data_IF_745327970253
#
_entry.id   IF_745327970253
#
_cell.length_a   1.000
_cell.length_b   1.000
_cell.length_c   1.000
_cell.angle_alpha   90.00
_cell.angle_beta   90.00
_cell.angle_gamma   90.00
#
_symmetry.space_group_name_H-M   'P 1'
#
loop_
_entity.id
_entity.type
_entity.pdbx_description
1 polymer ?
#
# COMPACT_ATOMS: atom_id res chain seq x y z
N UNK A 1 11.74 -1.82 -11.50
CA UNK A 1 12.13 -2.89 -9.67
C UNK A 1 13.38 -2.68 -8.92
N UNK A 2 12.91 -2.60 -7.66
CA UNK A 2 14.33 -2.08 -6.71
C UNK A 2 14.84 -3.45 -7.19
N UNK A 3 16.28 -3.11 -6.62
CA UNK A 3 17.48 -3.39 -6.31
C UNK A 3 17.42 -4.35 -5.13
N UNK A 4 16.58 -4.93 -4.86
CA UNK A 4 16.66 -6.01 -3.74
C UNK A 4 17.14 -7.31 -3.68
N UNK A 5 17.93 -7.79 -2.80
CA UNK A 5 18.89 -8.82 -3.20
C UNK A 5 17.95 -10.24 -3.66
N UNK A 6 16.92 -10.02 -3.31
CA UNK A 6 15.78 -11.21 -3.36
C UNK A 6 15.18 -11.32 -4.73
N UNK A 7 15.34 -10.44 -5.88
CA UNK A 7 15.33 -9.87 -6.85
C UNK A 7 16.51 -10.81 -8.12
N UNK A 8 15.62 -11.79 -8.40
CA UNK A 8 17.21 -12.35 -9.93
C UNK A 8 17.32 -11.07 -10.88
N UNK A 9 18.61 -10.86 -10.91
CA UNK A 9 19.52 -10.42 -11.84
C UNK A 9 19.14 -10.66 -13.41
N UNK A 10 18.89 -11.98 -13.53
CA UNK A 10 18.05 -12.55 -14.57
C UNK A 10 17.12 -12.54 -15.06
N UNK A 11 16.21 -12.32 -14.94
CA UNK A 11 14.53 -12.37 -14.62
C UNK A 11 14.60 -11.88 -15.91
N UNK A 12 15.11 -10.88 -16.89
CA UNK A 12 14.73 -10.91 -18.22
C UNK A 12 14.65 -12.39 -18.68
N UNK A 13 15.23 -13.08 -18.17
CA UNK A 13 15.84 -14.31 -19.38
C UNK A 13 14.45 -14.81 -19.14
N UNK A 14 14.35 -14.95 -18.15
CA UNK A 14 12.81 -15.82 -18.36
C UNK A 14 11.53 -15.61 -18.46
N UNK A 15 11.19 -14.30 -18.99
CA UNK A 15 10.47 -13.71 -19.26
C UNK A 15 9.61 -14.66 -20.34
N UNK A 16 8.62 -15.24 -20.56
CA UNK A 16 8.25 -16.05 -21.99
C UNK A 16 8.50 -15.43 -22.91
N UNK A 17 8.14 -15.98 -24.09
CA UNK A 17 8.47 -15.66 -25.20
C UNK A 17 7.28 -14.83 -26.02
N UNK A 18 5.84 -15.11 -25.29
CA UNK A 18 4.87 -14.09 -25.77
C UNK A 18 4.61 -12.85 -24.81
N UNK A 19 5.63 -12.42 -23.85
CA UNK A 19 5.82 -11.51 -22.56
C UNK A 19 7.10 -10.75 -23.06
N UNK A 20 7.19 -10.52 -24.61
CA UNK A 20 8.61 -9.90 -24.81
C UNK A 20 8.32 -8.25 -25.33
N UNK A 21 7.59 -7.68 -24.62
CA UNK A 21 7.16 -6.54 -24.77
C UNK A 21 7.41 -5.64 -23.38
N UNK A 22 7.65 -6.90 -22.34
CA UNK A 22 7.90 -6.27 -20.56
C UNK A 22 9.61 -6.37 -20.87
N UNK A 23 10.04 -4.58 -20.77
CA UNK A 23 11.85 -5.10 -20.58
C UNK A 23 11.28 -4.68 -18.93
N UNK A 24 12.41 -5.56 -18.37
CA UNK A 24 12.45 -4.93 -16.95
C UNK A 24 13.50 -4.30 -16.45
N UNK A 25 13.45 -3.17 -15.66
CA UNK A 25 14.57 -2.17 -15.37
C UNK A 25 14.85 -2.24 -13.78
N UNK A 26 16.01 -2.50 -13.28
CA UNK A 26 16.53 -2.14 -12.08
C UNK A 26 16.61 -1.16 -12.17
N UNK A 27 15.87 -0.30 -10.83
CA UNK A 27 16.43 0.90 -10.07
C UNK A 27 18.05 1.14 -9.65
N UNK A 28 18.53 2.28 -9.61
CA UNK A 28 20.07 2.14 -9.03
C UNK A 28 19.41 2.41 -7.28
N UNK A 29 20.21 2.22 -6.52
CA UNK A 29 20.22 2.08 -4.71
C UNK A 29 19.70 2.86 -4.33
N UNK A 30 18.83 2.60 -3.44
CA UNK A 30 18.10 3.56 -2.78
C UNK A 30 17.31 4.66 -3.19
N UNK A 31 17.03 4.54 -4.68
CA UNK A 31 15.98 5.45 -5.19
C UNK A 31 14.31 4.79 -5.46
N UNK A 32 14.04 3.82 -4.66
CA UNK A 32 12.93 3.01 -4.56
C UNK A 32 12.01 3.71 -4.08
N UNK A 33 12.36 4.52 -3.15
CA UNK A 33 11.30 5.20 -2.54
C UNK A 33 11.03 6.78 -3.24
N UNK A 34 11.55 7.11 -4.23
CA UNK A 34 11.38 8.33 -4.96
C UNK A 34 11.16 8.03 -5.88
N UNK A 35 11.05 6.66 -6.97
CA UNK A 35 10.93 6.26 -8.06
C UNK A 35 10.00 5.31 -8.55
N UNK A 36 9.83 4.66 -7.28
CA UNK A 36 8.52 3.63 -7.52
C UNK A 36 7.49 4.08 -6.93
N UNK A 37 6.26 3.74 -7.59
CA UNK A 37 5.07 4.26 -7.18
C UNK A 37 4.35 3.51 -6.45
N UNK A 38 4.75 2.36 -6.15
CA UNK A 38 4.44 1.28 -5.41
C UNK A 38 4.70 1.89 -3.65
N UNK A 39 5.84 2.72 -3.94
CA UNK A 39 6.56 3.22 -2.51
C UNK A 39 5.54 4.54 -2.01
N UNK A 40 5.74 5.57 -2.93
CA UNK A 40 5.36 6.89 -3.24
C UNK A 40 3.99 6.62 -3.03
N UNK A 41 3.05 6.08 -3.69
CA UNK A 41 1.75 6.06 -3.47
C UNK A 41 1.04 5.35 -2.73
N UNK A 42 1.12 3.62 -3.41
CA UNK A 42 0.28 2.59 -2.89
C UNK A 42 0.56 2.54 -1.49
N UNK A 43 1.36 2.37 -1.14
CA UNK A 43 2.00 2.22 0.25
C UNK A 43 1.85 3.64 1.06
N UNK A 44 2.05 4.52 0.72
CA UNK A 44 2.11 5.66 1.90
C UNK A 44 0.43 6.23 1.47
N UNK A 45 -0.32 5.67 1.19
CA UNK A 45 -1.51 6.01 0.96
C UNK A 45 -2.34 4.64 1.97
N UNK A 46 -1.66 3.93 1.60
CA UNK A 46 -1.97 2.44 2.90
C UNK A 46 -1.52 3.09 3.96
N UNK A 47 -0.59 3.26 4.43
CA UNK A 47 0.18 3.18 5.82
C UNK A 47 -0.92 4.28 6.14
N UNK A 48 -0.73 5.51 5.58
CA UNK A 48 -2.20 6.66 5.88
C UNK A 48 -3.58 6.21 6.52
N UNK A 49 -4.23 5.10 5.57
CA UNK A 49 -5.35 4.51 5.87
C UNK A 49 -5.43 3.42 6.67
N UNK A 50 -3.85 2.77 6.90
CA UNK A 50 -3.99 1.93 7.82
C UNK A 50 -4.02 2.95 9.33
N UNK A 51 -2.87 3.48 9.81
CA UNK A 51 -3.36 4.17 10.67
C UNK A 51 -4.48 4.84 11.08
N UNK A 52 -5.26 5.50 10.17
CA UNK A 52 -6.12 6.22 10.29
C UNK A 52 -7.77 4.89 10.97
N UNK A 53 -7.30 3.96 10.25
CA UNK A 53 -8.54 3.20 11.07
C UNK A 53 -8.11 2.20 12.48
N UNK A 54 -6.96 2.49 12.13
CA UNK A 54 -6.33 1.67 13.85
C UNK A 54 -6.78 2.34 14.46
N UNK A 55 -6.40 3.91 14.71
CA UNK A 55 -6.61 4.93 15.75
C UNK A 55 -8.19 4.74 15.93
N UNK A 56 -8.86 5.19 14.95
CA UNK A 56 -10.17 4.95 14.97
C UNK A 56 -11.03 3.58 16.14
N UNK A 57 -10.50 2.73 15.45
CA UNK A 57 -10.63 1.74 16.13
C UNK A 57 -10.42 1.12 17.71
N UNK A 58 -9.35 1.97 18.06
CA UNK A 58 -8.67 2.10 19.43
C UNK A 58 -9.62 3.36 20.13
N UNK A 59 -9.77 4.50 19.60
CA UNK A 59 -10.97 5.19 20.26
C UNK A 59 -12.31 4.61 20.67
N UNK A 60 -12.90 3.81 19.75
CA UNK A 60 -13.83 2.55 19.95
C UNK A 60 -13.66 1.27 21.01
N UNK A 61 -12.16 0.90 21.32
CA UNK A 61 -12.10 -0.16 22.31
C UNK A 61 -11.91 0.38 23.78
N UNK A 62 -10.88 1.73 23.74
CA UNK A 62 -10.61 2.33 24.92
C UNK A 62 -11.87 3.04 25.59
N UNK A 63 -12.67 3.77 25.06
CA UNK A 63 -13.55 3.48 25.65
C UNK A 63 -14.60 2.88 26.50
N UNK A 64 -13.84 1.85 27.24
CA UNK A 64 -14.27 1.19 28.54
C UNK A 64 -13.54 0.25 28.59
N UNK A 65 -12.89 -0.19 28.01
CA UNK A 65 -11.52 -1.43 28.23
C UNK A 65 -10.16 -0.92 28.43
N UNK A 66 -9.31 -1.46 29.57
CA UNK A 66 -7.38 -1.37 29.82
C UNK A 66 -6.91 -1.49 28.04
N UNK A 67 -7.12 -2.21 27.53
CA UNK A 67 -6.42 -2.43 26.04
C UNK A 67 -5.47 -1.19 25.52
N UNK A 68 -4.18 -2.03 25.81
CA UNK A 68 -2.90 -1.03 25.04
C UNK A 68 -3.10 -1.18 24.04
N UNK A 69 -2.66 -0.15 22.89
CA UNK A 69 -2.33 0.28 21.75
C UNK A 69 -1.51 -0.66 21.64
N UNK A 70 -0.85 -1.55 21.77
CA UNK A 70 0.27 -2.56 21.49
C UNK A 70 -0.58 -4.03 21.44
N UNK A 71 -1.36 -4.38 22.59
CA UNK A 71 -2.12 -4.88 22.18
C UNK A 71 -3.05 -5.52 21.18
N UNK A 72 -4.11 -4.15 21.01
CA UNK A 72 -4.85 -3.93 20.16
C UNK A 72 -4.46 -4.30 18.52
N UNK A 73 -3.33 -3.34 18.38
CA UNK A 73 -2.54 -3.69 16.67
C UNK A 73 -1.93 -4.91 16.77
N UNK A 74 -1.18 -5.79 17.53
CA UNK A 74 -0.51 -6.89 17.79
C UNK A 74 -1.85 -8.09 17.22
N UNK A 75 -2.69 -8.15 18.13
CA UNK A 75 -3.85 -9.12 18.31
C UNK A 75 -5.32 -8.99 17.88
N UNK A 76 -5.47 -7.81 17.96
CA UNK A 76 -6.69 -6.97 17.54
C UNK A 76 -7.26 -6.05 16.35
N UNK A 77 -6.23 -5.78 15.44
CA UNK A 77 -6.32 -5.37 14.36
C UNK A 77 -5.43 -5.60 13.32
N UNK A 78 -5.68 -6.67 12.59
CA UNK A 78 -5.57 -7.41 11.73
C UNK A 78 -5.34 -6.39 10.27
N UNK A 79 -4.22 -6.54 9.18
CA UNK A 79 -4.11 -5.75 7.71
C UNK A 79 -5.37 -5.61 7.00
N UNK A 80 -6.00 -7.08 6.83
CA UNK A 80 -7.30 -7.01 6.23
C UNK A 80 -8.20 -6.74 6.95
N UNK A 81 -8.41 -6.35 8.18
CA UNK A 81 -9.79 -4.90 8.37
C UNK A 81 -9.66 -3.84 7.93
N UNK A 82 -8.52 -3.55 7.83
CA UNK A 82 -8.60 -2.10 6.79
C UNK A 82 -8.58 -2.53 5.36
N UNK A 83 -8.44 -3.45 4.76
CA UNK A 83 -8.73 -3.98 3.36
C UNK A 83 -10.11 -4.39 3.17
N UNK A 84 -11.03 -4.41 4.08
CA UNK A 84 -12.18 -4.50 4.68
C UNK A 84 -12.87 -3.67 5.00
N UNK A 85 -12.99 -2.54 5.78
CA UNK A 85 -13.64 -1.20 6.48
C UNK A 85 -13.44 -0.57 4.75
N UNK A 86 -15.40 -0.56 4.59
CA UNK A 86 -14.90 0.72 3.49
C UNK A 86 -14.63 2.18 2.58
N UNK A 87 -13.97 2.28 3.96
CA UNK A 87 -12.69 3.57 3.44
C UNK A 87 -12.08 3.47 2.52
N UNK A 88 -11.54 2.25 1.97
CA UNK A 88 -10.89 1.95 0.21
C UNK A 88 -12.42 1.99 -0.25
N UNK A 89 -13.22 1.66 -0.24
CA UNK A 89 -14.91 1.47 -1.25
C UNK A 89 -15.24 2.75 -1.52
N UNK A 90 -15.13 3.97 -1.02
CA UNK A 90 -15.78 5.04 -1.40
C UNK A 90 -14.62 5.56 -2.68
N UNK A 91 -13.45 5.48 -2.57
CA UNK A 91 -12.64 5.72 -3.58
C UNK A 91 -12.33 4.94 -4.60
N UNK A 92 -12.68 3.48 -4.34
CA UNK A 92 -12.28 2.30 -5.39
C UNK A 92 -13.64 2.27 -5.93
N UNK A 93 -14.50 2.31 -5.68
CA UNK A 93 -16.33 2.37 -6.43
C UNK A 93 -16.83 2.66 -7.16
N UNK A 94 -16.03 4.12 -7.91
CA UNK A 94 -16.32 5.24 -8.42
C UNK A 94 -15.90 5.29 -10.17
N UNK A 95 -14.66 4.62 -10.24
CA UNK A 95 -13.98 4.15 -11.25
C UNK A 95 -12.57 3.76 -11.37
N UNK A 96 -12.35 2.72 -10.98
CA UNK A 96 -11.15 1.92 -11.06
C UNK A 96 -9.98 2.77 -11.91
N UNK A 97 -10.31 3.59 -12.87
CA UNK A 97 -9.32 4.29 -13.97
C UNK A 97 -9.15 5.57 -13.47
N UNK A 98 -10.10 6.34 -12.42
CA UNK A 98 -10.65 7.29 -11.46
C UNK A 98 -9.47 7.89 -10.63
N UNK A 99 -9.15 6.79 -10.46
CA UNK A 99 -8.54 7.02 -8.61
C UNK A 99 -6.94 7.11 -8.56
N UNK A 100 -6.51 6.66 -9.81
CA UNK A 100 -4.53 6.69 -10.26
C UNK A 100 -4.54 7.96 -10.55
N UNK A 101 -5.22 8.26 -10.98
CA UNK A 101 -5.16 10.27 -11.94
C UNK A 101 -5.42 11.16 -10.54
N UNK A 102 -6.01 10.72 -9.92
CA UNK A 102 -6.27 11.60 -8.64
C UNK A 102 -5.37 11.33 -7.78
N UNK A 103 -5.35 10.36 -7.31
CA UNK A 103 -3.75 9.99 -6.15
C UNK A 103 -2.79 10.62 -6.59
N UNK A 104 -2.26 10.77 -7.63
CA UNK A 104 -1.07 11.53 -8.30
C UNK A 104 -0.99 12.71 -8.46
N UNK A 105 -2.88 13.42 -8.25
CA UNK A 105 -2.74 14.87 -8.76
C UNK A 105 -3.28 16.05 -7.33
N UNK A 106 -3.13 15.36 -5.89
CA UNK A 106 -2.78 16.08 -4.50
C UNK A 106 -4.25 16.61 -4.11
N UNK A 107 -5.15 16.68 -5.41
CA UNK A 107 -6.41 17.42 -4.82
C UNK A 107 -7.57 16.21 -3.63
N UNK A 108 -6.94 16.28 -2.52
CA UNK A 108 -8.33 16.10 -1.66
C UNK A 108 -8.45 16.79 -0.67
N UNK A 109 -9.41 18.24 -0.36
CA UNK A 109 -10.18 18.45 0.64
C UNK A 109 -10.95 17.55 1.09
#
# INVERSE_FOLDING_TARGET
MDNAHAHPQDLQDYILEGFKLIKIQFLLPNTTPLLQPMNQQVISNFEKFYIKAFLERWFEVNEGTNVTLRELWKYHFHIVACLNRKCMGKGYQENPHFCLEKALAEECC
#
